data_IF_147953159248
#
_entry.id   IF_147953159248
#
_cell.length_a   1.000
_cell.length_b   1.000
_cell.length_c   1.000
_cell.angle_alpha   90.00
_cell.angle_beta   90.00
_cell.angle_gamma   90.00
#
_symmetry.space_group_name_H-M   'P 1'
#
loop_
_entity.id
_entity.type
_entity.pdbx_description
1 polymer ?
#
# COMPACT_ATOMS: atom_id res chain seq x y z
N UNK A 1 -21.78 -3.49 -29.59
CA UNK A 1 -20.78 -3.03 -28.51
C UNK A 1 -20.27 -3.85 -27.67
N UNK A 2 -18.87 -4.19 -27.69
CA UNK A 2 -18.59 -5.26 -26.26
C UNK A 2 -18.80 -4.68 -25.19
N UNK A 3 -19.46 -5.01 -24.11
CA UNK A 3 -19.07 -4.75 -23.09
C UNK A 3 -18.84 -4.68 -22.42
N UNK A 4 -17.55 -3.78 -21.03
CA UNK A 4 -16.31 -4.01 -20.63
C UNK A 4 -16.39 -4.45 -19.46
N UNK A 5 -16.35 -5.37 -19.06
CA UNK A 5 -15.53 -6.75 -18.05
C UNK A 5 -15.52 -8.12 -18.61
N UNK A 6 -14.87 -8.67 -20.11
CA UNK A 6 -14.55 -10.33 -19.89
C UNK A 6 -13.30 -10.02 -18.59
N UNK A 7 -13.13 -10.65 -17.60
CA UNK A 7 -11.92 -11.11 -17.06
C UNK A 7 -11.40 -12.39 -18.21
N UNK A 8 -10.52 -12.24 -19.26
CA UNK A 8 -10.30 -13.41 -19.34
C UNK A 8 -9.20 -13.91 -18.48
N UNK A 9 -8.76 -15.13 -19.02
CA UNK A 9 -7.85 -15.70 -18.01
C UNK A 9 -6.88 -15.48 -18.07
N UNK A 10 -6.30 -14.61 -19.30
CA UNK A 10 -4.64 -14.51 -19.55
C UNK A 10 -4.45 -12.47 -18.92
N UNK A 11 -5.64 -11.80 -18.70
CA UNK A 11 -5.96 -10.53 -17.78
C UNK A 11 -6.18 -11.01 -16.20
N UNK A 12 -6.73 -11.94 -15.71
CA UNK A 12 -6.61 -12.17 -14.41
C UNK A 12 -5.19 -12.97 -14.14
N UNK A 13 -4.67 -13.82 -14.98
CA UNK A 13 -2.69 -14.19 -14.60
C UNK A 13 -1.67 -13.10 -14.26
N UNK A 14 -2.26 -12.32 -15.59
CA UNK A 14 -1.43 -10.33 -15.80
C UNK A 14 -1.83 -9.99 -14.24
N UNK A 15 -3.11 -9.53 -13.61
CA UNK A 15 -3.20 -9.14 -12.19
C UNK A 15 -2.58 -9.87 -11.15
N UNK A 16 -2.58 -10.85 -11.21
CA UNK A 16 -1.78 -11.96 -10.25
C UNK A 16 -0.35 -11.74 -10.13
N UNK A 17 0.30 -11.72 -11.14
CA UNK A 17 1.45 -11.19 -11.64
C UNK A 17 1.95 -9.50 -11.06
N UNK A 18 1.12 -8.72 -11.28
CA UNK A 18 1.02 -7.19 -10.74
C UNK A 18 1.12 -7.25 -9.48
N UNK A 19 -0.15 -8.08 -8.84
CA UNK A 19 0.04 -8.40 -7.65
C UNK A 19 1.57 -9.02 -6.76
N UNK A 20 2.21 -9.84 -7.32
CA UNK A 20 3.00 -10.63 -6.69
C UNK A 20 4.42 -9.99 -6.79
N UNK A 21 4.68 -9.23 -7.96
CA UNK A 21 5.43 -8.14 -8.00
C UNK A 21 5.60 -6.40 -7.12
N UNK A 22 4.26 -6.42 -7.03
CA UNK A 22 4.12 -5.10 -5.50
C UNK A 22 4.59 -5.56 -4.38
N UNK A 23 3.89 -6.82 -3.86
CA UNK A 23 4.78 -7.60 -2.63
C UNK A 23 6.10 -8.36 -2.36
N UNK A 24 6.75 -8.11 -3.76
CA UNK A 24 7.95 -8.37 -3.83
C UNK A 24 8.88 -7.23 -4.02
N UNK A 25 8.21 -6.06 -4.14
CA UNK A 25 8.83 -4.21 -4.10
C UNK A 25 9.26 -4.17 -2.64
N UNK A 26 7.52 -4.25 -1.90
CA UNK A 26 7.67 -3.90 -0.71
C UNK A 26 8.64 -4.79 0.23
N UNK A 27 8.77 -5.65 -0.41
CA UNK A 27 9.31 -6.82 1.21
C UNK A 27 11.05 -6.48 0.45
N UNK A 28 11.27 -5.97 -0.86
CA UNK A 28 12.52 -5.33 -1.18
C UNK A 28 12.87 -4.12 -0.36
N UNK A 29 11.92 -3.23 -0.60
CA UNK A 29 12.22 -2.03 -0.16
C UNK A 29 12.10 -1.83 1.62
N UNK A 30 11.38 -2.57 2.30
CA UNK A 30 11.53 -3.16 3.63
C UNK A 30 12.85 -3.94 4.17
N UNK A 31 13.93 -4.51 3.01
CA UNK A 31 14.85 -5.26 3.01
C UNK A 31 15.72 -4.21 3.81
N UNK A 32 15.80 -3.00 2.48
CA UNK A 32 16.99 -2.23 2.16
C UNK A 32 16.88 -1.12 3.49
N UNK A 33 15.79 -0.38 3.74
CA UNK A 33 15.47 -0.13 5.06
C UNK A 33 16.02 -0.44 6.36
N UNK A 34 16.00 -1.84 6.54
CA UNK A 34 16.33 -2.50 7.52
C UNK A 34 17.98 -2.57 7.44
N UNK A 35 18.51 -3.04 6.35
CA UNK A 35 19.99 -2.93 6.33
C UNK A 35 20.33 -1.45 6.65
N UNK A 36 19.83 -0.62 6.19
CA UNK A 36 19.66 1.15 6.69
C UNK A 36 19.90 1.24 8.21
N UNK A 37 19.29 0.13 9.00
CA UNK A 37 18.99 0.49 10.64
C UNK A 37 17.72 1.07 11.22
N UNK A 38 16.48 1.02 9.96
CA UNK A 38 15.06 1.54 10.07
C UNK A 38 14.51 -0.07 10.66
N UNK A 39 13.56 0.82 11.55
CA UNK A 39 12.71 -0.28 12.20
C UNK A 39 11.13 -0.43 11.01
N UNK A 40 10.97 -1.52 10.29
CA UNK A 40 9.75 -1.56 9.02
C UNK A 40 8.68 -2.61 9.76
N UNK A 41 7.57 -2.00 9.23
CA UNK A 41 5.60 -2.54 8.96
C UNK A 41 5.52 -2.66 7.71
N UNK A 42 5.76 -3.62 7.47
CA UNK A 42 4.82 -3.84 6.12
C UNK A 42 4.12 -5.56 6.22
N UNK A 43 2.97 -4.59 5.58
CA UNK A 43 1.67 -5.11 5.53
C UNK A 43 1.36 -5.22 3.94
N UNK A 44 1.11 -6.32 3.53
CA UNK A 44 0.35 -6.92 2.53
C UNK A 44 -0.95 -6.37 2.57
N UNK A 45 -1.69 -5.22 2.29
CA UNK A 45 -3.28 -4.50 2.30
C UNK A 45 -4.05 -5.81 1.81
N UNK A 46 -4.97 -5.78 2.24
CA UNK A 46 -6.38 -6.77 1.34
C UNK A 46 -7.01 -5.99 0.32
N UNK A 47 -7.51 -4.36 0.71
CA UNK A 47 -8.18 -3.44 -0.06
C UNK A 47 -7.71 -1.80 0.17
N UNK A 48 -8.06 -1.22 -1.04
CA UNK A 48 -7.81 0.11 -0.68
C UNK A 48 -8.69 0.93 -2.19
N UNK A 49 -9.54 1.79 -1.94
CA UNK A 49 -9.59 2.50 -2.25
C UNK A 49 -9.84 4.10 -1.78
N UNK A 50 -9.94 5.12 -2.63
CA UNK A 50 -9.83 6.78 -3.07
C UNK A 50 -11.26 6.83 -2.43
N UNK A 51 -11.46 8.06 -1.18
CA UNK A 51 -11.91 8.76 -0.98
C UNK A 51 -12.07 10.22 -1.65
N UNK A 52 -12.84 10.27 -2.20
CA UNK A 52 -13.41 11.73 -2.99
C UNK A 52 -13.42 12.79 -1.76
N UNK A 53 -12.72 13.97 -2.00
CA UNK A 53 -13.34 14.83 -0.95
C UNK A 53 -14.46 15.35 -0.79
N UNK A 54 -15.90 15.02 -1.67
CA UNK A 54 -17.07 15.68 -1.86
C UNK A 54 -17.80 14.08 -1.79
N UNK A 55 -17.33 12.91 -1.12
CA UNK A 55 -17.61 11.44 -0.73
C UNK A 55 -17.29 11.45 0.61
N UNK A 56 -18.05 11.64 1.72
CA UNK A 56 -17.85 10.92 3.09
C UNK A 56 -17.65 11.86 3.96
N UNK A 57 -16.55 11.94 5.01
CA UNK A 57 -16.59 12.86 6.37
C UNK A 57 -16.07 14.02 5.84
N UNK A 58 -16.34 15.59 6.06
CA UNK A 58 -15.55 16.47 5.74
C UNK A 58 -13.83 16.56 6.05
N UNK A 59 -13.37 16.96 5.34
CA UNK A 59 -11.84 16.89 5.78
C UNK A 59 -11.09 15.19 5.44
N UNK A 60 -12.35 14.33 5.29
CA UNK A 60 -11.30 13.11 4.82
C UNK A 60 -11.52 12.76 3.08
N UNK A 61 -10.20 12.79 2.93
CA UNK A 61 -10.19 12.46 1.63
C UNK A 61 -8.21 11.41 1.71
N UNK A 62 -8.39 10.50 0.59
CA UNK A 62 -6.70 10.33 0.04
C UNK A 62 -7.48 8.39 -0.39
N UNK A 63 -6.41 7.42 0.45
CA UNK A 63 -6.86 6.04 0.13
C UNK A 63 -7.01 5.44 1.58
N UNK A 64 -7.76 5.05 1.74
CA UNK A 64 -8.42 4.14 2.58
C UNK A 64 -8.09 2.67 2.56
N UNK A 65 -7.33 2.21 3.12
CA UNK A 65 -6.61 0.90 2.98
C UNK A 65 -6.82 -0.11 4.47
N UNK A 66 -7.49 -1.21 4.05
CA UNK A 66 -8.18 -2.09 4.82
C UNK A 66 -7.08 -3.02 5.09
N UNK A 67 -6.23 -3.81 6.27
CA UNK A 67 -5.61 -4.18 6.51
C UNK A 67 -5.73 -5.32 7.15
N UNK A 68 -5.60 -6.64 7.55
CA UNK A 68 -5.74 -7.86 8.21
C UNK A 68 -5.36 -7.53 9.42
N UNK A 69 -5.97 -8.39 10.52
CA UNK A 69 -6.48 -8.11 11.77
C UNK A 69 -5.16 -8.31 12.28
N UNK A 70 -4.53 -9.35 12.12
CA UNK A 70 -3.10 -9.87 12.52
C UNK A 70 -1.48 -8.18 12.95
N UNK A 71 -2.12 -7.52 11.91
CA UNK A 71 -1.18 -6.45 12.00
C UNK A 71 -1.72 -5.39 12.72
N UNK A 72 -2.65 -5.33 13.29
CA UNK A 72 -3.42 -4.30 14.05
C UNK A 72 -2.34 -3.64 14.93
N UNK A 73 -2.08 -4.74 15.61
CA UNK A 73 -1.05 -4.01 16.69
C UNK A 73 0.37 -3.59 16.04
N UNK A 74 1.23 -4.22 15.49
CA UNK A 74 2.39 -3.48 14.91
C UNK A 74 1.94 -2.65 13.52
N UNK A 75 1.02 -2.00 13.45
CA UNK A 75 0.64 -0.69 12.86
C UNK A 75 0.40 0.40 13.46
N UNK A 76 -0.48 0.01 14.84
CA UNK A 76 -0.38 1.07 15.72
C UNK A 76 0.45 1.53 16.45
N UNK A 77 1.23 0.49 16.91
CA UNK A 77 2.42 0.63 17.90
C UNK A 77 3.57 1.59 17.00
N UNK A 78 3.75 1.53 15.30
CA UNK A 78 4.72 2.36 14.56
C UNK A 78 3.98 3.78 14.19
N UNK A 79 2.81 3.63 14.11
CA UNK A 79 2.05 4.74 13.63
C UNK A 79 1.71 5.72 14.84
N UNK A 80 1.36 5.36 16.11
CA UNK A 80 0.92 5.88 17.47
C UNK A 80 2.23 6.90 18.04
N UNK A 81 3.74 6.11 17.28
CA UNK A 81 4.70 6.87 17.59
C UNK A 81 4.25 8.52 16.66
N UNK A 82 4.01 8.88 15.77
CA UNK A 82 3.99 10.06 14.99
C UNK A 82 5.29 9.94 14.03
N UNK A 83 4.94 11.30 13.48
CA UNK A 83 6.24 11.87 12.77
C UNK A 83 6.08 11.14 11.02
N UNK A 84 5.33 10.66 10.85
CA UNK A 84 4.91 10.26 9.05
C UNK A 84 4.95 11.21 8.36
N UNK A 85 5.44 11.89 8.21
CA UNK A 85 5.35 13.30 7.30
C UNK A 85 5.88 13.29 5.99
N UNK A 86 6.70 12.03 5.54
CA UNK A 86 7.18 11.76 4.39
C UNK A 86 6.35 10.85 4.28
N UNK A 87 5.79 10.31 2.89
CA UNK A 87 5.53 9.71 1.91
C UNK A 87 6.13 9.43 0.78
N UNK A 88 6.01 8.23 0.33
CA UNK A 88 6.21 7.89 -0.88
C UNK A 88 5.78 6.84 -1.47
N UNK A 89 5.33 6.85 -2.62
CA UNK A 89 4.00 6.23 -3.34
C UNK A 89 4.67 5.50 -5.02
N UNK A 90 4.62 4.38 -4.82
CA UNK A 90 5.03 3.41 -5.49
C UNK A 90 3.73 2.55 -6.83
N UNK A 91 3.50 2.85 -7.73
CA UNK A 91 2.60 2.34 -8.82
C UNK A 91 2.66 1.86 -9.99
N UNK A 92 1.85 0.97 -10.46
CA UNK A 92 1.75 0.79 -11.86
C UNK A 92 0.74 0.31 -12.51
N UNK A 93 -0.14 0.11 -13.43
CA UNK A 93 -0.97 0.15 -13.89
C UNK A 93 -1.32 -0.87 -14.91
N UNK A 94 -2.02 -2.20 -14.70
CA UNK A 94 -2.31 -3.40 -15.68
C UNK A 94 -3.68 -3.62 -15.91
N UNK A 95 -4.22 -3.40 -17.28
CA UNK A 95 -5.55 -4.14 -17.46
C UNK A 95 -6.55 -2.56 -16.41
N UNK A 96 -6.43 -1.31 -16.42
CA UNK A 96 -6.81 -0.92 -16.08
C UNK A 96 -7.09 -0.90 -14.41
N UNK A 97 -6.19 -1.66 -13.93
CA UNK A 97 -6.31 -1.60 -12.64
C UNK A 97 -4.54 -1.03 -12.03
N UNK A 98 -4.77 -0.04 -10.98
CA UNK A 98 -3.60 0.54 -10.35
C UNK A 98 -3.65 -0.58 -8.65
N UNK A 99 -1.85 -1.17 -9.04
CA UNK A 99 -1.56 -1.53 -8.17
C UNK A 99 -0.46 -0.87 -7.30
N UNK A 100 -0.29 -0.16 -6.22
CA UNK A 100 0.18 0.36 -5.81
C UNK A 100 1.07 0.29 -4.27
N UNK A 101 1.95 1.09 -3.77
CA UNK A 101 2.93 0.88 -2.28
C UNK A 101 2.64 2.08 -1.69
N UNK A 102 2.26 2.38 -0.96
CA UNK A 102 2.19 3.54 -0.26
C UNK A 102 3.85 3.15 1.11
N UNK A 103 4.82 3.97 0.94
CA UNK A 103 5.64 3.95 1.94
C UNK A 103 5.41 5.04 2.74
N UNK A 104 5.55 5.33 4.06
CA UNK A 104 5.03 5.98 5.25
C UNK A 104 7.07 6.39 6.17
N UNK A 105 7.37 7.43 6.31
CA UNK A 105 8.61 7.57 7.14
C UNK A 105 8.82 8.49 7.57
N UNK A 106 9.49 7.95 9.38
CA UNK A 106 9.55 8.97 10.23
C UNK A 106 10.96 8.92 9.67
N UNK A 107 11.89 10.00 9.47
CA UNK A 107 13.28 9.98 9.74
C UNK A 107 13.71 10.31 11.02
N UNK A 108 13.18 11.04 11.94
CA UNK A 108 13.84 11.28 13.34
C UNK A 108 13.70 9.88 14.10
N UNK A 109 12.98 8.94 13.85
CA UNK A 109 12.82 8.25 14.82
C UNK A 109 13.16 6.97 13.69
N UNK A 110 13.39 6.98 12.26
CA UNK A 110 14.16 5.46 11.26
C UNK A 110 12.99 4.39 11.50
N UNK A 111 12.02 5.22 11.73
CA UNK A 111 10.50 4.02 11.04
C UNK A 111 9.99 4.09 9.76
N UNK A 112 9.45 3.25 9.45
CA UNK A 112 8.74 3.02 8.16
C UNK A 112 7.41 2.19 8.26
N UNK A 113 6.44 2.59 7.67
CA UNK A 113 5.39 1.73 7.64
C UNK A 113 4.96 1.67 6.07
N UNK A 114 4.95 0.22 5.48
CA UNK A 114 4.49 -0.27 3.89
C UNK A 114 3.02 -1.04 3.49
N UNK A 115 2.66 -0.55 2.88
CA UNK A 115 1.44 -1.16 2.78
C UNK A 115 1.02 -0.97 1.01
N UNK A 116 0.69 -2.43 0.74
CA UNK A 116 0.71 -2.49 -0.89
C UNK A 116 -0.59 -2.95 -0.58
#
# INVERSE_FOLDING_TARGET
>A
MPEPTEDTPASVEARKDAWRRTLQEMESIASDLQAEGWETVAIPGGHAAPEVPDVGEEGRFGFVHVIPGNYESAFREAFEAGGFERYDVFHREIGGKVFFLVQLLDAPSQNAILLA
#
